data_IF_513109611770
#
_entry.id   IF_513109611770
#
_cell.length_a   1.000
_cell.length_b   1.000
_cell.length_c   1.000
_cell.angle_alpha   90.00
_cell.angle_beta   90.00
_cell.angle_gamma   90.00
#
_symmetry.space_group_name_H-M   'P 1'
#
loop_
_entity.id
_entity.type
_entity.pdbx_description
1 polymer ?
#
# COMPACT_ATOMS: atom_id res chain seq x y z
N UNK A 1 48.31 -63.90 -16.43
CA UNK A 1 47.53 -63.11 -15.39
C UNK A 1 46.24 -63.38 -15.53
N UNK A 2 45.52 -62.93 -14.06
CA UNK A 2 44.15 -63.83 -13.63
C UNK A 2 43.19 -63.00 -14.20
N UNK A 3 42.30 -63.70 -13.63
CA UNK A 3 40.00 -62.87 -13.70
C UNK A 3 39.78 -62.58 -15.38
N UNK A 4 38.59 -62.97 -15.26
CA UNK A 4 37.33 -63.43 -14.48
C UNK A 4 36.21 -62.91 -14.94
N UNK A 5 36.00 -64.60 -15.58
CA UNK A 5 33.95 -64.39 -16.35
C UNK A 5 33.29 -64.08 -15.37
N UNK A 6 33.01 -63.24 -15.13
CA UNK A 6 31.40 -62.80 -14.41
C UNK A 6 30.26 -63.46 -14.98
N UNK A 7 29.76 -64.44 -14.06
CA UNK A 7 28.07 -65.23 -14.32
C UNK A 7 26.96 -64.44 -14.80
N UNK A 8 26.88 -65.33 -16.03
CA UNK A 8 25.76 -65.35 -17.06
C UNK A 8 24.66 -65.20 -15.82
N UNK A 9 23.73 -64.73 -14.98
CA UNK A 9 22.60 -64.81 -14.24
C UNK A 9 21.81 -64.58 -15.36
N UNK A 10 21.09 -65.28 -16.24
CA UNK A 10 20.09 -65.31 -17.60
C UNK A 10 18.92 -65.87 -16.40
N UNK A 11 17.68 -64.89 -16.86
CA UNK A 11 16.88 -64.48 -16.07
C UNK A 11 15.63 -66.27 -15.86
N UNK A 12 15.52 -66.65 -14.96
CA UNK A 12 14.50 -67.21 -14.92
C UNK A 12 13.04 -66.52 -14.30
N UNK A 13 12.05 -66.32 -14.93
CA UNK A 13 10.68 -65.02 -14.53
C UNK A 13 10.52 -65.88 -13.12
N UNK A 14 9.79 -64.68 -12.16
CA UNK A 14 9.36 -65.59 -11.11
C UNK A 14 8.43 -66.15 -11.20
N UNK A 15 8.07 -67.57 -11.31
CA UNK A 15 7.20 -68.26 -11.19
C UNK A 15 6.29 -68.20 -10.07
N UNK A 16 5.08 -67.49 -10.11
CA UNK A 16 4.49 -67.26 -8.78
C UNK A 16 4.82 -68.09 -7.74
N UNK A 17 5.16 -67.67 -6.69
CA UNK A 17 6.54 -68.42 -5.69
C UNK A 17 5.02 -68.47 -4.66
N UNK A 18 4.19 -69.39 -4.83
CA UNK A 18 3.07 -70.43 -4.14
C UNK A 18 3.74 -71.07 -2.95
N UNK A 19 3.65 -70.11 -1.74
CA UNK A 19 4.38 -70.32 -0.58
C UNK A 19 4.48 -71.61 -0.27
N UNK A 20 4.94 -72.62 0.35
CA UNK A 20 4.95 -74.28 0.29
C UNK A 20 5.89 -74.52 0.58
N UNK A 21 6.36 -75.81 0.97
CA UNK A 21 7.55 -76.87 1.68
C UNK A 21 8.70 -76.53 1.20
N UNK A 22 7.91 -77.04 0.05
CA UNK A 22 8.76 -77.35 -1.72
C UNK A 22 9.80 -76.10 -1.88
N UNK A 23 8.93 -74.77 -1.62
CA UNK A 23 10.03 -72.97 -2.39
C UNK A 23 11.08 -73.04 -0.71
N UNK A 24 10.60 -73.61 0.63
CA UNK A 24 11.49 -73.33 1.53
C UNK A 24 13.01 -74.48 1.25
N UNK A 25 12.62 -75.69 0.75
CA UNK A 25 13.41 -76.79 0.88
C UNK A 25 14.17 -76.39 -0.61
N UNK A 26 13.88 -75.47 -1.81
CA UNK A 26 14.30 -75.15 -2.37
C UNK A 26 15.53 -73.74 -2.05
N UNK A 27 14.58 -73.35 -1.25
CA UNK A 27 15.67 -71.93 -0.45
C UNK A 27 17.12 -72.74 -0.13
N UNK A 28 16.56 -73.64 0.65
CA UNK A 28 17.53 -74.06 1.37
C UNK A 28 18.81 -75.01 0.87
N UNK A 29 18.27 -76.08 -0.27
CA UNK A 29 19.47 -76.25 -0.87
C UNK A 29 19.93 -75.27 -1.62
N UNK A 30 20.02 -74.57 -2.21
CA UNK A 30 20.07 -73.09 -2.93
C UNK A 30 20.98 -72.21 -1.91
N UNK A 31 21.20 -72.36 -0.50
CA UNK A 31 21.46 -71.86 0.77
C UNK A 31 22.66 -73.44 0.73
N UNK A 32 22.84 -73.90 0.27
CA UNK A 32 23.92 -75.26 0.54
C UNK A 32 24.06 -76.67 1.44
N UNK A 33 22.18 -76.46 2.07
CA UNK A 33 21.53 -77.69 3.28
C UNK A 33 21.48 -78.67 2.45
N UNK A 34 21.84 -79.82 2.65
CA UNK A 34 21.80 -80.99 2.37
C UNK A 34 20.53 -81.84 2.83
N UNK A 35 18.97 -81.31 1.99
CA UNK A 35 18.02 -82.10 2.36
C UNK A 35 17.79 -83.85 2.33
N UNK A 36 17.98 -84.99 3.53
CA UNK A 36 17.68 -85.83 3.12
C UNK A 36 16.50 -85.99 3.44
N UNK A 37 15.48 -87.09 3.21
CA UNK A 37 14.41 -87.43 3.52
C UNK A 37 14.26 -88.04 5.10
N UNK A 38 13.44 -88.01 5.99
CA UNK A 38 13.51 -88.53 7.53
C UNK A 38 13.27 -89.41 7.25
N UNK A 39 14.11 -90.42 8.24
CA UNK A 39 13.68 -92.11 8.88
C UNK A 39 12.68 -91.84 10.52
N UNK A 40 11.97 -92.30 9.58
CA UNK A 40 10.74 -93.17 10.65
C UNK A 40 11.15 -92.55 12.39
N UNK A 41 12.01 -93.11 12.71
CA UNK A 41 12.37 -92.67 14.28
C UNK A 41 12.64 -91.74 14.81
N UNK A 42 12.64 -90.19 14.19
CA UNK A 42 13.30 -88.80 14.23
C UNK A 42 11.62 -88.59 14.69
N UNK A 43 10.81 -88.61 13.68
CA UNK A 43 9.15 -88.51 14.37
C UNK A 43 9.00 -88.88 15.27
N UNK A 44 9.03 -89.58 16.15
CA UNK A 44 8.54 -90.06 17.65
C UNK A 44 9.03 -89.09 18.67
N UNK A 45 10.47 -89.26 18.90
CA UNK A 45 11.25 -88.06 19.66
C UNK A 45 11.04 -86.16 19.40
N UNK A 46 10.19 -86.19 18.22
CA UNK A 46 10.00 -84.49 18.65
C UNK A 46 8.35 -84.59 19.00
N UNK A 47 7.61 -85.45 18.98
CA UNK A 47 5.95 -85.41 19.78
C UNK A 47 5.90 -85.56 21.07
N UNK A 48 7.01 -85.41 21.80
CA UNK A 48 7.34 -85.96 23.18
C UNK A 48 8.08 -84.39 24.18
N UNK A 49 8.38 -84.26 23.39
CA UNK A 49 9.56 -83.11 24.00
C UNK A 49 8.87 -81.13 23.57
N UNK A 50 8.59 -81.01 22.61
CA UNK A 50 8.29 -79.88 21.92
C UNK A 50 6.92 -79.39 21.99
N UNK A 51 6.13 -79.21 22.84
CA UNK A 51 4.89 -78.58 23.24
C UNK A 51 5.19 -77.20 23.20
N UNK A 52 5.56 -76.74 24.47
CA UNK A 52 6.16 -75.35 24.73
C UNK A 52 6.62 -74.82 23.18
N UNK A 53 7.51 -75.40 22.61
CA UNK A 53 8.18 -74.80 21.52
C UNK A 53 7.50 -74.50 20.12
N UNK A 54 6.73 -75.65 19.97
CA UNK A 54 6.29 -75.98 18.63
C UNK A 54 5.00 -74.48 18.98
N UNK A 55 4.27 -74.42 20.23
CA UNK A 55 3.36 -73.39 20.36
C UNK A 55 3.92 -71.97 20.04
N UNK A 56 5.01 -71.45 20.77
CA UNK A 56 5.62 -70.74 20.53
C UNK A 56 6.27 -70.25 18.98
N UNK A 57 6.51 -71.19 18.44
CA UNK A 57 6.73 -70.75 16.44
C UNK A 57 5.16 -70.78 15.67
N UNK A 58 4.31 -71.21 16.56
CA UNK A 58 2.71 -71.23 15.96
C UNK A 58 2.65 -69.83 16.19
N UNK A 59 2.81 -68.90 17.29
CA UNK A 59 2.20 -67.62 17.90
C UNK A 59 3.68 -66.32 16.81
N UNK A 60 4.44 -66.73 16.70
CA UNK A 60 5.54 -65.93 16.19
C UNK A 60 5.04 -66.13 14.55
N UNK A 61 4.40 -67.00 14.08
CA UNK A 61 4.47 -67.45 12.46
C UNK A 61 2.60 -66.77 12.68
N UNK A 62 1.68 -66.62 13.09
CA UNK A 62 0.53 -65.64 13.66
C UNK A 62 0.52 -64.34 13.82
N UNK A 63 1.66 -64.01 14.25
CA UNK A 63 2.17 -62.81 14.65
C UNK A 63 2.74 -61.98 13.01
N UNK A 64 3.72 -62.57 13.05
CA UNK A 64 4.56 -62.44 11.62
C UNK A 64 3.25 -62.69 10.22
N UNK A 65 2.48 -63.30 10.11
CA UNK A 65 1.39 -63.32 8.96
C UNK A 65 0.06 -61.70 9.39
N UNK A 66 0.19 -61.62 10.79
CA UNK A 66 -0.47 -60.48 10.72
C UNK A 66 0.09 -58.69 10.56
N UNK A 67 1.40 -58.96 11.18
CA UNK A 67 2.64 -58.07 10.44
C UNK A 67 2.29 -58.03 8.77
N UNK A 68 2.58 -59.35 7.92
CA UNK A 68 2.35 -58.85 6.66
C UNK A 68 1.53 -58.62 5.89
N UNK A 69 0.26 -58.70 6.80
CA UNK A 69 -1.07 -58.04 6.22
C UNK A 69 -1.29 -57.02 6.64
N UNK A 70 -1.07 -56.69 7.73
CA UNK A 70 -0.82 -54.68 7.84
C UNK A 70 0.18 -54.39 7.02
N UNK A 71 1.31 -55.09 6.52
CA UNK A 71 1.99 -54.21 5.80
C UNK A 71 1.60 -53.91 4.36
N UNK A 72 0.92 -55.11 3.46
CA UNK A 72 0.00 -55.27 2.41
C UNK A 72 -0.99 -54.28 2.66
N UNK A 73 -1.87 -53.61 3.89
CA UNK A 73 -3.16 -52.87 4.07
C UNK A 73 -2.61 -51.41 3.63
N UNK A 74 -1.10 -51.18 4.27
CA UNK A 74 -0.09 -49.94 4.24
C UNK A 74 0.32 -49.49 3.18
N UNK A 75 0.68 -50.42 1.73
CA UNK A 75 1.30 -50.67 1.07
C UNK A 75 -0.10 -50.57 -0.17
N UNK A 76 -1.14 -50.39 0.06
CA UNK A 76 -2.24 -50.13 -0.30
C UNK A 76 -2.69 -48.84 -0.53
N UNK A 77 -2.54 -48.20 0.97
CA UNK A 77 -3.15 -46.86 1.52
C UNK A 77 -1.98 -45.95 0.59
N UNK A 78 -0.53 -46.44 0.91
CA UNK A 78 0.07 -45.52 0.58
C UNK A 78 0.42 -45.45 -1.47
N UNK A 79 0.11 -46.40 -2.00
CA UNK A 79 -0.35 -46.43 -3.24
C UNK A 79 -1.32 -45.58 -3.51
N UNK A 80 -2.50 -45.67 -2.87
CA UNK A 80 -3.98 -44.68 -3.11
C UNK A 80 -3.35 -43.03 -2.72
N UNK A 81 -2.52 -42.51 -1.51
CA UNK A 81 -2.46 -41.10 -1.67
C UNK A 81 -1.46 -40.79 -2.49
N UNK A 82 -0.60 -41.78 -2.97
CA UNK A 82 0.06 -41.29 -4.35
C UNK A 82 -0.78 -41.15 -5.59
N UNK A 83 -1.62 -41.98 -5.75
CA UNK A 83 -1.87 -41.88 -7.29
C UNK A 83 -3.14 -40.67 -7.01
N UNK A 84 -3.89 -40.44 -5.34
CA UNK A 84 -4.60 -39.58 -5.55
C UNK A 84 -3.78 -37.79 -5.09
N UNK A 85 -2.49 -37.73 -5.28
CA UNK A 85 -1.69 -36.72 -5.03
C UNK A 85 -1.38 -36.20 -6.81
N UNK A 86 -1.11 -37.61 -7.17
CA UNK A 86 -1.08 -37.54 -8.52
C UNK A 86 -2.26 -36.76 -9.74
N UNK A 87 -3.16 -37.47 -9.25
CA UNK A 87 -4.71 -36.99 -9.68
C UNK A 87 -5.13 -35.67 -8.93
N UNK A 88 -4.60 -35.19 -7.74
CA UNK A 88 -5.56 -34.18 -7.00
C UNK A 88 -5.23 -32.14 -7.97
N UNK A 89 -4.91 -32.52 -8.67
CA UNK A 89 -4.55 -31.19 -9.68
C UNK A 89 -5.80 -31.21 -10.80
N UNK A 90 -6.48 -32.15 -10.60
CA UNK A 90 -7.56 -32.34 -11.68
C UNK A 90 -8.47 -32.81 -11.21
N UNK A 91 -8.59 -33.75 -9.96
CA UNK A 91 -9.77 -33.93 -9.26
C UNK A 91 -10.48 -32.92 -7.99
N UNK A 92 -9.31 -32.45 -7.84
CA UNK A 92 -10.11 -31.28 -6.51
C UNK A 92 -10.91 -30.12 -7.07
N UNK A 93 -11.23 -29.84 -6.86
CA UNK A 93 -12.74 -28.26 -7.16
C UNK A 93 -11.76 -27.17 -6.83
N UNK A 94 -11.05 -27.14 -5.95
CA UNK A 94 -10.39 -25.98 -5.44
C UNK A 94 -9.36 -26.20 -6.52
N UNK A 95 -8.09 -26.55 -7.16
CA UNK A 95 -7.81 -26.77 -7.92
C UNK A 95 -8.35 -26.09 -9.41
N UNK A 96 -9.06 -26.97 -9.67
CA UNK A 96 -10.27 -26.28 -10.82
C UNK A 96 -10.55 -25.28 -11.14
N UNK A 97 -11.14 -24.79 -9.66
CA UNK A 97 -11.44 -23.36 -9.62
C UNK A 97 -10.53 -22.26 -9.61
N UNK A 98 -9.21 -22.01 -9.38
CA UNK A 98 -7.72 -21.32 -9.29
C UNK A 98 -7.72 -21.56 -10.97
N UNK A 99 -8.13 -22.27 -11.44
CA UNK A 99 -7.75 -22.66 -13.32
C UNK A 99 -8.37 -21.82 -13.60
N UNK A 100 -9.73 -22.46 -12.85
CA UNK A 100 -11.14 -21.07 -14.03
C UNK A 100 -10.85 -19.82 -13.99
N UNK A 101 -10.55 -19.31 -12.57
CA UNK A 101 -10.41 -17.86 -12.33
C UNK A 101 -9.41 -17.41 -12.77
N UNK A 102 -8.00 -17.96 -13.24
CA UNK A 102 -6.76 -17.55 -13.69
C UNK A 102 -6.97 -17.16 -15.22
N UNK A 103 -7.91 -18.42 -15.71
CA UNK A 103 -8.44 -18.22 -16.97
C UNK A 103 -8.93 -17.09 -17.37
N UNK A 104 -10.28 -16.87 -16.31
CA UNK A 104 -11.30 -15.66 -16.29
C UNK A 104 -10.57 -14.07 -16.55
N UNK A 105 -9.65 -14.31 -15.13
CA UNK A 105 -9.12 -13.16 -15.37
C UNK A 105 -7.82 -13.04 -17.00
N UNK A 106 -7.56 -13.68 -17.28
CA UNK A 106 -6.49 -14.18 -18.51
C UNK A 106 -7.33 -14.05 -19.78
N UNK A 107 -8.72 -14.12 -19.82
CA UNK A 107 -9.72 -13.87 -20.77
C UNK A 107 -10.28 -12.20 -20.60
N UNK A 108 -10.47 -11.75 -19.55
CA UNK A 108 -10.79 -10.44 -19.34
C UNK A 108 -9.85 -9.43 -19.55
N UNK A 109 -8.37 -9.71 -19.43
CA UNK A 109 -7.47 -8.83 -20.12
C UNK A 109 -7.40 -9.25 -21.14
N UNK A 110 -7.37 -10.10 -21.97
CA UNK A 110 -7.25 -10.48 -23.47
C UNK A 110 -8.30 -9.42 -24.32
N UNK A 111 -9.59 -9.54 -23.83
CA UNK A 111 -10.66 -8.96 -24.18
C UNK A 111 -10.94 -7.31 -24.52
N UNK A 112 -9.97 -6.63 -22.87
CA UNK A 112 -9.69 -5.60 -23.17
C UNK A 112 -8.88 -5.07 -24.23
N UNK A 113 -7.62 -6.05 -24.26
CA UNK A 113 -6.96 -5.66 -25.54
C UNK A 113 -7.69 -5.70 -26.89
N UNK A 114 -8.47 -6.70 -26.99
CA UNK A 114 -9.03 -6.24 -28.45
C UNK A 114 -10.15 -5.56 -28.56
N UNK A 115 -10.66 -4.94 -27.32
CA UNK A 115 -11.67 -3.90 -27.64
C UNK A 115 -10.72 -2.73 -27.75
N UNK A 116 -9.92 -2.40 -27.10
CA UNK A 116 -8.91 -1.48 -27.43
C UNK A 116 -7.88 -1.31 -28.94
N UNK A 117 -8.06 -1.89 -29.60
CA UNK A 117 -6.87 -2.20 -30.76
C UNK A 117 -6.92 -1.10 -31.44
N UNK A 118 -7.62 -0.81 -31.81
CA UNK A 118 -7.67 0.43 -32.89
C UNK A 118 -7.26 1.56 -31.91
N UNK A 119 -7.52 2.21 -30.71
CA UNK A 119 -6.40 3.07 -29.99
C UNK A 119 -5.21 2.73 -29.60
N UNK A 120 -5.22 1.49 -29.23
CA UNK A 120 -3.33 1.03 -29.23
C UNK A 120 -2.72 0.85 -30.51
N UNK A 121 -2.97 1.05 -31.54
CA UNK A 121 -2.36 0.95 -33.22
C UNK A 121 -2.24 2.06 -32.95
N UNK A 122 -3.40 3.63 -32.73
CA UNK A 122 -3.02 4.35 -33.31
C UNK A 122 -1.87 5.39 -32.14
N UNK A 123 -2.38 4.93 -30.98
CA UNK A 123 -0.90 5.24 -30.35
C UNK A 123 0.27 5.04 -30.61
N UNK A 124 0.46 3.66 -30.84
CA UNK A 124 1.51 3.08 -31.84
C UNK A 124 2.28 3.48 -32.68
N UNK A 125 1.06 4.41 -33.66
CA UNK A 125 1.40 4.49 -35.23
C UNK A 125 1.61 5.92 -35.16
N UNK A 126 1.24 6.61 -34.36
CA UNK A 126 1.22 8.50 -33.84
C UNK A 126 3.19 8.31 -34.31
N UNK A 127 3.77 9.38 -34.64
CA UNK A 127 4.89 9.62 -34.90
C UNK A 127 4.91 10.32 -33.33
N UNK A 128 6.06 10.19 -33.07
CA UNK A 128 6.06 10.29 -31.11
C UNK A 128 6.39 12.18 -31.69
N UNK A 129 4.91 12.73 -31.48
CA UNK A 129 4.83 14.06 -31.61
C UNK A 129 4.27 14.69 -30.12
N UNK A 130 5.01 15.75 -29.82
CA UNK A 130 4.50 16.54 -28.25
C UNK A 130 5.53 15.59 -27.15
N UNK A 131 6.94 15.89 -26.67
CA UNK A 131 7.11 16.10 -25.25
C UNK A 131 6.95 15.09 -24.16
N UNK A 132 7.31 14.03 -24.85
CA UNK A 132 7.34 12.77 -23.93
C UNK A 132 8.38 12.84 -22.79
N UNK A 133 8.18 12.56 -21.40
CA UNK A 133 8.87 12.12 -20.26
C UNK A 133 9.41 10.57 -20.83
N UNK A 134 10.63 10.38 -21.07
CA UNK A 134 10.78 8.38 -20.51
C UNK A 134 11.01 8.19 -19.25
N UNK A 135 9.72 7.27 -19.47
CA UNK A 135 10.06 6.29 -17.85
C UNK A 135 10.37 4.72 -18.03
N UNK A 136 11.03 4.09 -17.48
CA UNK A 136 11.41 3.03 -17.44
C UNK A 136 10.01 2.22 -16.79
N UNK A 137 9.92 0.99 -17.61
CA UNK A 137 8.66 0.03 -16.93
C UNK A 137 8.01 -0.02 -15.72
N UNK A 138 9.46 -0.46 -15.07
CA UNK A 138 9.49 -0.50 -13.28
C UNK A 138 8.84 0.66 -13.11
N UNK A 139 9.29 2.13 -12.97
CA UNK A 139 8.77 3.35 -12.04
C UNK A 139 7.36 4.03 -12.87
N UNK A 140 6.57 3.64 -14.34
CA UNK A 140 5.47 3.80 -14.54
C UNK A 140 4.40 4.37 -13.11
N UNK A 141 4.44 3.15 -12.68
CA UNK A 141 3.37 2.98 -11.63
C UNK A 141 3.60 4.23 -10.43
N UNK A 142 4.82 4.30 -10.33
CA UNK A 142 5.23 5.38 -9.40
C UNK A 142 5.07 6.71 -9.81
N UNK A 143 5.55 6.71 -11.10
CA UNK A 143 5.35 8.48 -11.79
C UNK A 143 3.86 8.66 -12.04
N UNK A 144 3.14 7.40 -12.66
CA UNK A 144 1.58 7.75 -12.53
C UNK A 144 1.30 8.29 -11.27
N UNK A 145 0.97 8.06 -10.00
CA UNK A 145 0.69 8.34 -8.76
C UNK A 145 1.22 9.78 -8.62
N UNK A 146 2.44 10.07 -8.54
CA UNK A 146 3.23 11.32 -8.83
C UNK A 146 2.87 12.07 -9.62
N UNK A 147 2.42 11.64 -10.49
CA UNK A 147 1.84 12.84 -11.66
C UNK A 147 0.39 12.73 -11.20
N UNK A 148 -0.45 12.21 -10.67
CA UNK A 148 -1.72 12.20 -10.49
C UNK A 148 -1.52 12.91 -9.05
N UNK A 149 -0.83 12.89 -8.25
CA UNK A 149 -0.58 13.91 -6.99
C UNK A 149 -0.18 15.44 -7.65
N UNK A 150 0.18 15.65 -8.05
CA UNK A 150 1.40 16.81 -8.92
C UNK A 150 0.18 17.43 -9.49
N UNK A 151 -1.01 17.39 -10.17
CA UNK A 151 -1.95 17.66 -10.99
C UNK A 151 -3.00 17.38 -10.35
N UNK A 152 -3.18 16.72 -9.21
CA UNK A 152 -4.31 17.51 -8.19
C UNK A 152 -4.09 18.74 -6.93
N UNK A 153 -2.74 19.00 -7.39
CA UNK A 153 -2.32 20.64 -6.97
C UNK A 153 -2.12 21.28 -7.37
N UNK A 154 -2.16 21.29 -8.82
CA UNK A 154 -2.36 22.68 -9.79
C UNK A 154 -2.20 23.88 -9.27
N UNK A 155 -2.74 24.25 -8.80
CA UNK A 155 -2.83 25.49 -7.55
C UNK A 155 -1.38 25.80 -6.95
N UNK A 156 -0.77 24.91 -6.37
CA UNK A 156 0.15 24.92 -5.65
C UNK A 156 1.53 24.87 -6.38
N UNK A 157 1.57 23.93 -7.25
CA UNK A 157 2.50 23.80 -8.17
C UNK A 157 2.70 24.89 -9.10
N UNK A 158 1.96 25.88 -9.34
CA UNK A 158 1.78 27.30 -10.46
C UNK A 158 2.39 28.00 -9.02
N UNK A 159 1.44 28.07 -7.72
CA UNK A 159 2.59 29.18 -6.97
C UNK A 159 3.75 28.64 -7.08
N UNK A 160 4.14 27.71 -6.42
CA UNK A 160 5.93 26.99 -6.43
C UNK A 160 6.72 27.22 -7.50
N UNK A 161 6.55 27.76 -8.77
CA UNK A 161 7.19 27.64 -10.39
C UNK A 161 7.31 29.26 -10.27
N UNK A 162 5.85 30.06 -9.84
CA UNK A 162 6.17 31.39 -10.11
C UNK A 162 7.42 31.73 -8.59
N UNK A 163 7.20 31.08 -7.67
CA UNK A 163 8.00 31.66 -6.54
C UNK A 163 9.77 31.41 -7.02
N UNK A 164 9.77 30.39 -7.56
CA UNK A 164 10.70 29.70 -8.04
C UNK A 164 11.28 31.10 -9.45
N UNK A 165 10.38 30.96 -10.18
CA UNK A 165 10.83 31.99 -11.14
C UNK A 165 11.01 33.71 -10.76
N UNK A 166 10.15 33.55 -9.58
CA UNK A 166 10.20 35.15 -8.60
C UNK A 166 12.26 34.71 -8.05
N UNK A 167 12.94 34.13 -7.35
CA UNK A 167 13.56 34.15 -6.73
C UNK A 167 14.74 33.87 -7.94
N UNK A 168 14.82 33.27 -9.22
CA UNK A 168 15.80 33.54 -9.80
C UNK A 168 15.86 34.76 -10.79
N UNK A 169 14.79 35.52 -10.44
CA UNK A 169 14.71 37.15 -11.13
C UNK A 169 15.70 38.01 -10.38
N UNK A 170 15.70 37.51 -9.08
CA UNK A 170 16.73 38.31 -8.05
C UNK A 170 17.88 37.57 -8.53
N UNK A 171 19.05 38.83 -8.65
CA UNK A 171 20.64 39.27 -8.94
C UNK A 171 20.83 38.90 -7.59
N UNK A 172 20.55 39.26 -6.18
CA UNK A 172 21.11 40.07 -4.94
C UNK A 172 21.02 38.75 -4.23
N UNK A 173 22.13 38.75 -3.53
CA UNK A 173 22.82 37.92 -2.72
C UNK A 173 21.87 37.41 -1.58
N UNK A 174 21.24 35.97 -1.15
CA UNK A 174 20.34 36.43 -0.26
C UNK A 174 20.98 37.10 1.31
N UNK A 175 22.25 37.62 1.81
CA UNK A 175 22.40 38.60 2.30
C UNK A 175 21.63 39.42 2.34
N UNK A 176 21.49 40.28 1.76
CA UNK A 176 20.64 41.35 1.49
C UNK A 176 19.37 41.30 1.61
N UNK A 177 18.62 40.27 1.48
CA UNK A 177 16.87 40.44 1.33
C UNK A 177 16.91 40.54 2.94
N UNK A 178 17.45 40.66 3.97
CA UNK A 178 16.91 40.51 5.30
C UNK A 178 16.99 42.23 5.06
N UNK A 179 17.40 43.20 4.83
CA UNK A 179 17.51 44.72 4.61
C UNK A 179 16.65 44.94 4.12
N UNK A 180 16.52 44.69 2.97
CA UNK A 180 15.20 44.66 1.81
C UNK A 180 13.87 44.58 2.29
N UNK A 181 13.71 43.50 2.84
CA UNK A 181 12.33 43.52 3.32
C UNK A 181 11.93 43.78 5.10
N UNK A 182 12.86 44.11 5.50
CA UNK A 182 12.61 45.11 6.62
C UNK A 182 11.74 46.22 6.45
N UNK A 183 11.48 46.90 5.64
CA UNK A 183 10.48 47.82 5.60
C UNK A 183 9.07 47.35 5.50
N UNK A 184 8.91 45.79 5.19
CA UNK A 184 7.64 45.31 5.04
C UNK A 184 6.57 45.08 6.26
N UNK A 185 7.52 44.92 7.10
CA UNK A 185 7.07 44.63 8.70
C UNK A 185 6.61 46.14 8.88
N UNK A 186 7.25 46.77 9.03
CA UNK A 186 7.28 48.55 9.60
C UNK A 186 6.12 48.71 8.68
N UNK A 187 5.46 49.20 7.56
CA UNK A 187 4.82 49.40 7.03
C UNK A 187 3.42 48.46 7.06
N UNK A 188 3.48 47.42 7.43
CA UNK A 188 2.41 46.87 8.39
C UNK A 188 2.03 46.97 9.85
N UNK A 189 2.61 47.28 10.44
CA UNK A 189 2.47 47.56 11.94
C UNK A 189 1.97 48.76 11.46
N UNK A 190 2.25 49.93 10.54
CA UNK A 190 2.07 51.38 10.45
C UNK A 190 0.50 51.37 10.24
N UNK A 191 0.10 50.29 9.25
CA UNK A 191 -1.42 50.49 8.97
C UNK A 191 -1.91 49.90 9.81
N UNK A 192 -2.06 48.87 10.59
CA UNK A 192 -2.30 48.42 12.23
C UNK A 192 -2.32 49.52 12.86
N UNK A 193 -1.35 50.51 13.18
CA UNK A 193 -1.50 51.92 14.23
C UNK A 193 -3.20 52.64 13.48
N UNK A 194 -2.46 52.79 12.04
CA UNK A 194 -3.47 53.58 12.07
C UNK A 194 -4.89 53.12 12.08
N UNK A 195 -5.49 51.67 11.82
CA UNK A 195 -6.36 51.55 11.53
C UNK A 195 -6.97 50.99 13.32
N UNK A 196 -6.10 51.19 14.28
CA UNK A 196 -6.17 51.26 15.50
C UNK A 196 -6.68 52.75 15.95
N UNK A 197 -5.92 53.65 15.30
CA UNK A 197 -5.94 55.00 15.92
C UNK A 197 -7.50 55.36 15.01
N UNK A 198 -7.79 54.85 13.52
CA UNK A 198 -9.17 55.07 13.43
C UNK A 198 -10.18 54.66 13.99
N UNK A 199 -10.00 53.20 14.47
CA UNK A 199 -10.75 52.84 15.18
C UNK A 199 -11.30 53.15 16.97
N UNK A 200 -10.16 53.67 17.09
CA UNK A 200 -10.49 54.36 18.47
C UNK A 200 -11.29 55.85 18.44
N UNK A 201 -11.19 56.27 16.96
CA UNK A 201 -12.09 57.98 16.89
C UNK A 201 -13.41 57.43 16.53
N UNK A 202 -13.37 56.27 16.26
CA UNK A 202 -14.76 56.37 15.61
C UNK A 202 -15.81 55.54 17.05
N UNK A 203 -15.27 54.75 17.93
CA UNK A 203 -15.50 54.39 19.52
C UNK A 203 -15.86 55.95 20.51
N UNK A 204 -14.59 56.84 20.08
CA UNK A 204 -14.74 58.27 20.94
C UNK A 204 -16.01 59.45 20.21
N UNK A 205 -16.29 59.31 19.09
CA UNK A 205 -17.13 60.04 18.48
C UNK A 205 -18.51 59.06 19.19
N UNK A 206 -18.83 57.83 18.77
CA UNK A 206 -19.99 57.19 18.97
C UNK A 206 -20.19 57.57 20.85
N UNK A 207 -19.37 57.27 21.68
CA UNK A 207 -19.42 58.18 22.84
C UNK A 207 -19.70 59.07 23.22
N UNK A 208 -19.51 59.93 21.94
CA UNK A 208 -19.87 61.73 22.28
C UNK A 208 -21.36 61.63 21.65
N UNK A 209 -21.80 61.14 20.99
CA UNK A 209 -22.86 61.24 20.12
C UNK A 209 -24.24 60.68 21.35
N UNK A 210 -23.33 59.30 21.92
CA UNK A 210 -24.56 59.10 23.56
C UNK A 210 -24.57 60.35 24.36
N UNK A 211 -23.47 61.04 24.68
CA UNK A 211 -24.08 61.92 25.07
C UNK A 211 -24.80 63.22 25.23
N UNK A 212 -24.41 63.43 23.93
CA UNK A 212 -25.02 64.71 23.32
C UNK A 212 -26.76 64.07 23.00
N UNK A 213 -27.15 62.83 22.57
CA UNK A 213 -28.47 62.06 23.01
C UNK A 213 -28.82 61.84 24.48
N UNK A 214 -29.09 62.90 24.93
CA UNK A 214 -29.35 62.82 26.34
C UNK A 214 -30.33 61.99 26.97
N UNK A 215 -30.05 60.88 27.52
CA UNK A 215 -30.74 60.02 28.55
C UNK A 215 -31.73 60.82 29.49
N UNK A 216 -32.97 60.66 29.42
CA UNK A 216 -33.57 61.08 30.39
C UNK A 216 -33.84 60.30 31.71
N UNK A 217 -33.38 61.11 32.88
CA UNK A 217 -33.47 61.18 34.14
C UNK A 217 -32.65 59.99 34.97
N UNK A 218 -32.78 60.07 36.42
CA UNK A 218 -32.46 61.29 37.17
C UNK A 218 -31.26 60.82 37.84
N UNK A 219 -30.44 61.23 38.87
CA UNK A 219 -30.00 61.41 40.43
C UNK A 219 -29.05 62.23 40.34
N UNK A 220 -29.59 63.66 40.70
CA UNK A 220 -28.85 64.46 40.96
C UNK A 220 -28.76 64.71 42.77
N UNK A 221 -27.42 64.77 43.46
CA UNK A 221 -27.74 65.80 44.40
C UNK A 221 -27.36 67.10 44.52
N UNK A 222 -27.90 68.21 44.45
CA UNK A 222 -28.02 69.66 45.18
C UNK A 222 -26.41 69.79 44.73
N UNK A 223 -26.38 71.56 44.29
CA UNK A 223 -24.89 72.04 44.09
C UNK A 223 -25.09 73.15 45.08
N UNK A 224 -23.48 73.31 45.86
CA UNK A 224 -23.53 74.82 46.59
C UNK A 224 -23.21 75.90 45.84
N UNK A 225 -23.20 77.21 45.99
CA UNK A 225 -23.49 78.31 44.92
C UNK A 225 -21.53 78.45 44.88
N UNK A 226 -20.71 79.01 44.01
CA UNK A 226 -19.28 79.82 43.97
C UNK A 226 -19.89 81.37 43.06
N UNK A 227 -19.36 82.01 44.31
CA UNK A 227 -19.31 83.23 43.99
C UNK A 227 -18.59 83.69 42.69
N UNK A 228 -19.56 84.84 41.97
CA UNK A 228 -18.94 85.38 40.84
C UNK A 228 -17.98 86.21 40.51
N UNK A 229 -16.94 85.92 40.59
CA UNK A 229 -15.46 86.78 40.18
C UNK A 229 -14.50 85.95 40.20
N UNK A 230 -14.10 85.35 38.94
CA UNK A 230 -12.70 85.44 38.78
C UNK A 230 -13.65 84.61 37.16
N UNK A 231 -13.25 85.53 36.17
CA UNK A 231 -13.31 85.64 34.57
C UNK A 231 -11.87 85.78 34.57
N UNK A 232 -11.12 84.36 34.31
CA UNK A 232 -10.02 84.20 33.54
C UNK A 232 -9.58 83.45 32.40
N UNK A 233 -10.08 84.31 31.10
CA UNK A 233 -9.84 84.30 29.64
C UNK A 233 -8.74 83.69 29.02
N UNK A 234 -8.89 82.54 28.66
CA UNK A 234 -7.91 81.82 28.18
C UNK A 234 -8.63 81.26 26.32
N UNK A 235 -8.00 82.08 25.79
CA UNK A 235 -8.55 81.98 24.42
C UNK A 235 -8.09 80.85 23.74
N UNK A 236 -9.64 80.14 23.16
CA UNK A 236 -9.13 78.55 22.82
C UNK A 236 -9.39 78.89 21.31
N UNK A 237 -8.27 78.69 20.14
CA UNK A 237 -8.46 78.84 18.92
C UNK A 237 -8.76 78.05 17.81
N UNK A 238 -10.02 77.36 18.35
CA UNK A 238 -10.43 76.33 17.14
C UNK A 238 -10.70 76.66 15.59
N UNK A 239 -9.59 76.41 15.22
CA UNK A 239 -9.59 76.24 13.42
C UNK A 239 -10.25 75.62 12.85
N UNK A 240 -11.11 75.67 12.49
CA UNK A 240 -12.26 74.63 11.55
C UNK A 240 -11.66 74.51 10.44
N UNK A 241 -11.38 73.13 10.06
CA UNK A 241 -11.30 72.66 8.92
C UNK A 241 -12.47 72.56 7.52
N UNK A 242 -11.80 73.14 6.63
CA UNK A 242 -13.01 73.07 5.45
C UNK A 242 -13.23 71.80 5.39
N UNK A 243 -14.83 72.08 5.08
CA UNK A 243 -15.52 70.46 4.29
C UNK A 243 -15.13 69.59 3.77
N UNK A 244 -14.55 68.37 3.78
CA UNK A 244 -14.61 67.69 2.96
C UNK A 244 -15.25 67.49 1.16
N UNK A 245 -14.48 68.34 0.37
CA UNK A 245 -15.05 68.04 -0.75
C UNK A 245 -14.90 66.61 -1.36
N UNK A 246 -15.85 65.50 -1.95
CA UNK A 246 -15.93 64.21 -2.43
C UNK A 246 -15.60 64.47 -3.63
N UNK A 247 -14.23 64.29 -3.59
CA UNK A 247 -13.62 64.17 -5.15
C UNK A 247 -13.16 62.75 -5.56
N UNK A 248 -14.21 62.71 -6.38
CA UNK A 248 -14.00 61.83 -7.61
C UNK A 248 -13.57 60.31 -7.07
N UNK A 249 -14.50 59.42 -7.44
CA UNK A 249 -14.46 58.19 -8.02
C UNK A 249 -13.34 57.40 -8.75
N UNK A 250 -12.48 56.45 -8.39
CA UNK A 250 -11.23 56.07 -9.13
C UNK A 250 -11.52 55.84 -10.73
N UNK A 251 -12.74 55.45 -10.99
CA UNK A 251 -13.23 54.95 -12.36
C UNK A 251 -12.76 56.09 -13.61
N UNK A 252 -12.84 57.79 -13.20
CA UNK A 252 -12.87 58.32 -14.09
C UNK A 252 -11.25 58.77 -14.82
N UNK A 253 -10.17 58.15 -13.69
CA UNK A 253 -8.86 58.61 -13.84
C UNK A 253 -8.64 57.70 -15.06
N UNK A 254 -9.03 56.43 -15.66
CA UNK A 254 -8.80 55.58 -16.46
C UNK A 254 -9.71 55.99 -18.00
N UNK A 255 -10.62 57.19 -18.12
CA UNK A 255 -10.70 57.29 -19.13
C UNK A 255 -10.14 58.14 -19.87
N UNK A 256 -9.38 59.24 -19.17
CA UNK A 256 -8.51 60.14 -19.16
C UNK A 256 -7.21 59.50 -20.07
N UNK A 257 -6.94 58.56 -19.75
CA UNK A 257 -5.67 58.38 -20.26
C UNK A 257 -5.46 57.70 -21.45
N UNK A 258 -6.63 57.36 -21.68
CA UNK A 258 -6.87 56.54 -23.34
C UNK A 258 -6.94 57.31 -24.84
N UNK A 259 -7.36 58.77 -24.09
CA UNK A 259 -8.15 60.20 -24.82
C UNK A 259 -7.01 60.73 -25.18
N UNK A 260 -5.29 60.63 -24.60
CA UNK A 260 -4.23 61.34 -25.40
C UNK A 260 -3.45 60.67 -25.62
N UNK A 261 -3.60 59.48 -26.36
CA UNK A 261 -2.65 58.22 -27.21
C UNK A 261 -3.03 57.90 -28.83
N UNK A 262 -4.19 59.05 -28.76
CA UNK A 262 -4.30 59.32 -30.33
C UNK A 262 -4.48 61.01 -30.64
N UNK A 263 -3.77 61.46 -30.92
CA UNK A 263 -3.54 62.43 -31.62
C UNK A 263 -1.89 62.77 -31.84
#
# INVERSE_FOLDING_TARGET
MSMGSDTTWVGKKPLRRIGGMSDALSIAADLGFSVSPPSQEDLQNISSATGEQGDDVIRVLRELAAVQRKIADLQVELQGRKDEKNVAHLTHVSEMQKKIETLSRITTILKGVIQNKDRIIARLQQPYSVDCIPVESEFQKQFSVLLMKAASDYGALTASVADLQWSQNFRESPSVWGEMLRPIPVASASCTGFFEAMSAMRESFATLQNLRVGNPNPSLPTPRPIDPSLRVVVDSNCITPPPWQSELSFDELAIRSLHRQEN
#
